data_IF_258903347911
#
_entry.id   IF_258903347911
#
_cell.length_a   1.000
_cell.length_b   1.000
_cell.length_c   1.000
_cell.angle_alpha   90.00
_cell.angle_beta   90.00
_cell.angle_gamma   90.00
#
_symmetry.space_group_name_H-M   'P 1'
#
loop_
_entity.id
_entity.type
_entity.pdbx_description
1 polymer ?
#
# COMPACT_ATOMS: atom_id res chain seq x y z
N UNK A 1 -25.92 23.56 13.99
CA UNK A 1 -24.03 24.13 12.93
C UNK A 1 -24.44 25.06 11.99
N UNK A 2 -23.91 26.52 12.26
CA UNK A 2 -24.64 27.59 11.10
C UNK A 2 -24.86 27.42 9.55
N UNK A 3 -25.49 27.70 9.11
CA UNK A 3 -25.71 27.61 7.59
C UNK A 3 -24.76 28.27 7.31
N UNK A 4 -23.56 28.09 7.07
CA UNK A 4 -22.65 28.73 6.56
C UNK A 4 -22.57 28.41 4.90
N UNK A 5 -22.90 29.65 3.77
CA UNK A 5 -22.78 29.84 2.88
C UNK A 5 -21.80 28.53 2.17
N UNK A 6 -22.14 27.69 1.32
CA UNK A 6 -20.96 26.33 0.63
C UNK A 6 -20.82 27.77 -0.43
N UNK A 7 -18.93 27.36 -0.43
CA UNK A 7 -17.86 28.27 -0.78
C UNK A 7 -17.12 27.69 -1.78
N UNK A 8 -16.81 27.06 -2.68
CA UNK A 8 -16.10 25.99 -3.37
C UNK A 8 -15.47 26.44 -4.18
N UNK A 9 -13.90 26.00 -3.99
CA UNK A 9 -12.65 26.44 -4.59
C UNK A 9 -12.32 25.33 -5.42
N UNK A 10 -12.23 25.26 -6.78
CA UNK A 10 -11.99 24.38 -8.02
C UNK A 10 -10.80 24.63 -8.34
N UNK A 11 -9.73 23.69 -8.51
CA UNK A 11 -8.35 23.74 -9.18
C UNK A 11 -8.06 22.42 -10.38
N UNK A 12 -7.75 23.25 -11.51
CA UNK A 12 -7.52 22.13 -12.39
C UNK A 12 -6.08 22.00 -12.96
N UNK A 13 -5.15 20.76 -12.63
CA UNK A 13 -4.25 20.39 -12.77
C UNK A 13 -3.50 20.40 -14.11
N UNK A 14 -3.04 21.30 -14.98
CA UNK A 14 -2.08 20.21 -16.13
C UNK A 14 -1.39 19.44 -16.11
N UNK A 15 -0.88 18.99 -15.41
CA UNK A 15 0.29 17.74 -14.96
C UNK A 15 0.78 17.76 -16.06
N UNK A 16 1.87 18.84 -16.36
CA UNK A 16 2.63 19.48 -17.61
C UNK A 16 2.05 18.89 -18.71
N UNK A 17 2.54 17.92 -19.34
CA UNK A 17 1.32 17.68 -21.03
C UNK A 17 0.72 16.73 -20.61
N UNK A 18 0.76 15.88 -19.53
CA UNK A 18 -0.17 14.40 -19.54
C UNK A 18 -1.60 14.86 -19.04
N UNK A 19 -2.06 16.31 -19.15
CA UNK A 19 -3.35 16.24 -18.94
C UNK A 19 -4.09 17.75 -20.18
N UNK A 20 -3.09 18.54 -20.04
CA UNK A 20 -2.78 19.56 -20.54
C UNK A 20 -2.55 19.28 -22.30
N UNK A 21 -2.25 18.43 -22.59
CA UNK A 21 -2.25 17.91 -24.27
C UNK A 21 -2.98 17.33 -24.73
N UNK A 22 -4.43 16.80 -24.07
CA UNK A 22 -5.46 16.14 -24.48
C UNK A 22 -6.87 17.15 -24.12
N UNK A 23 -6.88 17.61 -22.66
CA UNK A 23 -7.92 18.53 -21.94
C UNK A 23 -7.68 19.77 -22.20
N UNK A 24 -8.18 20.80 -22.82
CA UNK A 24 -8.44 21.96 -22.69
C UNK A 24 -8.40 22.68 -21.19
N UNK A 25 -7.71 22.65 -20.54
CA UNK A 25 -7.51 23.45 -19.32
C UNK A 25 -8.34 24.01 -18.99
N UNK A 26 -8.29 25.30 -19.75
CA UNK A 26 -8.78 27.08 -19.95
C UNK A 26 -10.21 27.03 -19.94
N UNK A 27 -11.33 25.91 -20.70
CA UNK A 27 -12.26 25.68 -20.76
C UNK A 27 -12.80 24.34 -20.02
N UNK A 28 -12.40 23.99 -19.29
CA UNK A 28 -12.92 23.59 -18.11
C UNK A 28 -12.34 24.54 -17.19
N UNK A 29 -11.56 25.27 -16.47
CA UNK A 29 -11.40 26.27 -15.90
C UNK A 29 -12.64 27.40 -15.79
N UNK A 30 -12.88 27.57 -16.99
CA UNK A 30 -14.11 28.87 -17.20
C UNK A 30 -15.20 28.36 -17.14
N UNK A 31 -15.61 27.00 -17.14
CA UNK A 31 -16.55 26.01 -16.97
C UNK A 31 -17.51 25.78 -15.73
N UNK A 32 -16.04 25.51 -15.00
CA UNK A 32 -16.38 25.63 -13.17
C UNK A 32 -16.45 26.38 -12.55
N UNK A 33 -15.64 28.32 -13.27
CA UNK A 33 -16.19 29.05 -12.47
C UNK A 33 -17.71 29.60 -12.54
N UNK A 34 -18.72 29.09 -13.88
CA UNK A 34 -19.77 28.96 -13.89
C UNK A 34 -20.71 28.28 -13.29
N UNK A 35 -20.12 27.29 -12.59
CA UNK A 35 -21.30 26.36 -11.65
C UNK A 35 -21.49 27.04 -10.37
N UNK A 36 -22.61 26.65 -9.70
CA UNK A 36 -23.02 27.31 -8.40
C UNK A 36 -22.32 26.88 -6.81
N UNK A 37 -22.40 27.60 -6.67
CA UNK A 37 -21.31 27.83 -5.29
C UNK A 37 -19.62 28.04 -5.24
N UNK A 38 -19.43 28.01 -6.59
CA UNK A 38 -17.92 27.86 -6.71
C UNK A 38 -17.84 29.44 -6.64
N UNK A 39 -16.71 29.79 -6.07
CA UNK A 39 -16.50 31.43 -5.41
C UNK A 39 -15.40 32.00 -6.48
N UNK A 40 -14.13 30.22 -6.86
CA UNK A 40 -12.68 30.34 -7.64
C UNK A 40 -12.60 29.39 -8.45
N UNK A 41 -12.12 29.40 -9.60
CA UNK A 41 -11.35 28.28 -10.36
C UNK A 41 -10.42 28.63 -11.13
N UNK A 42 -9.18 27.67 -10.59
CA UNK A 42 -7.56 28.44 -11.07
C UNK A 42 -7.29 27.04 -12.07
N UNK A 43 -6.51 27.23 -12.82
CA UNK A 43 -5.51 26.15 -13.15
C UNK A 43 -3.86 26.59 -13.30
N UNK A 44 -3.45 25.33 -12.82
CA UNK A 44 -2.11 25.77 -12.39
C UNK A 44 -1.07 24.47 -13.07
N UNK A 45 -0.29 24.73 -13.59
CA UNK A 45 0.61 23.11 -13.52
C UNK A 45 1.11 21.77 -13.24
N UNK A 46 1.39 22.08 -11.79
CA UNK A 46 1.54 21.04 -10.92
C UNK A 46 0.94 21.44 -9.92
N UNK A 47 -0.87 21.16 -9.38
CA UNK A 47 -1.30 21.09 -8.21
C UNK A 47 -0.91 20.88 -6.75
N UNK A 48 -0.38 19.45 -6.99
CA UNK A 48 0.41 18.79 -6.11
C UNK A 48 2.15 19.45 -5.58
N UNK A 49 2.19 19.80 -6.21
CA UNK A 49 3.96 20.98 -5.87
C UNK A 49 3.39 22.33 -4.90
N UNK A 50 4.42 22.22 -4.07
CA UNK A 50 4.58 23.73 -3.06
C UNK A 50 3.82 25.26 -3.36
N UNK A 51 4.31 25.44 -4.44
CA UNK A 51 3.63 26.64 -4.94
C UNK A 51 1.56 26.05 -5.28
N UNK A 52 1.22 24.81 -5.81
CA UNK A 52 0.10 24.71 -5.93
C UNK A 52 -0.69 24.25 -4.72
N UNK A 53 -0.33 23.85 -3.89
CA UNK A 53 -0.91 23.48 -2.64
C UNK A 53 -0.28 24.76 -1.78
N UNK A 54 0.20 25.95 -1.96
CA UNK A 54 0.15 27.18 -1.22
C UNK A 54 -0.73 27.76 -1.52
N UNK A 55 -1.48 27.81 -2.92
CA UNK A 55 -2.30 28.48 -3.94
C UNK A 55 -3.87 27.89 -2.70
N UNK A 56 -3.69 26.90 -2.73
CA UNK A 56 -5.02 26.21 -2.10
C UNK A 56 -5.34 27.31 -1.12
N UNK A 57 -4.27 26.95 0.05
CA UNK A 57 -4.14 26.97 1.08
C UNK A 57 -4.44 28.32 1.55
N UNK A 58 -4.07 29.78 0.89
CA UNK A 58 -3.80 31.04 1.02
C UNK A 58 -5.62 31.94 0.48
N UNK A 59 -5.99 30.43 -0.68
CA UNK A 59 -7.27 31.28 -1.30
C UNK A 59 -8.45 30.68 -0.26
N UNK A 60 -8.19 29.63 0.43
CA UNK A 60 -9.23 28.87 1.96
C UNK A 60 -9.50 29.80 2.91
N UNK A 61 -8.59 30.59 3.27
CA UNK A 61 -7.78 32.15 4.30
C UNK A 61 -8.79 33.15 3.61
N UNK A 62 -8.44 33.26 2.20
CA UNK A 62 -8.65 34.69 1.70
C UNK A 62 -10.43 35.00 1.36
N UNK A 63 -10.44 33.70 0.67
CA UNK A 63 -11.67 33.94 0.04
C UNK A 63 -12.94 33.10 0.92
N UNK A 64 -12.80 32.72 2.14
CA UNK A 64 -13.34 31.70 2.73
C UNK A 64 -13.75 30.39 2.34
N UNK A 65 -13.44 29.95 1.60
CA UNK A 65 -14.03 28.61 0.94
C UNK A 65 -13.62 27.33 1.94
N UNK A 66 -14.93 27.16 2.20
CA UNK A 66 -15.72 25.73 2.98
C UNK A 66 -15.31 24.30 2.16
N UNK A 67 -15.19 24.73 1.28
CA UNK A 67 -15.82 23.27 0.15
C UNK A 67 -13.98 23.18 -1.07
N UNK A 68 -13.08 22.12 -1.08
CA UNK A 68 -11.93 22.25 -2.13
C UNK A 68 -12.24 21.25 -3.32
N UNK A 69 -12.28 21.60 -4.27
CA UNK A 69 -12.81 20.45 -5.11
C UNK A 69 -10.90 20.72 -6.44
N UNK A 70 -10.39 19.27 -6.31
CA UNK A 70 -9.00 19.38 -7.10
C UNK A 70 -9.32 18.28 -8.96
N UNK A 71 -9.32 19.08 -9.65
CA UNK A 71 -9.17 18.04 -10.72
C UNK A 71 -7.80 17.83 -11.57
N UNK A 72 -7.45 16.27 -11.07
CA UNK A 72 -5.62 16.36 -11.72
C UNK A 72 -5.90 14.82 -11.73
N UNK A 73 -4.95 13.75 -10.88
CA UNK A 73 -4.96 12.62 -11.08
C UNK A 73 -5.94 11.60 -10.12
N UNK A 74 -5.35 10.79 -10.13
CA UNK A 74 -5.99 9.51 -9.00
C UNK A 74 -6.31 9.98 -7.40
N UNK A 75 -7.71 10.03 -6.93
CA UNK A 75 -7.08 10.18 -5.60
C UNK A 75 -7.06 9.04 -4.64
N UNK A 76 -6.10 7.70 -5.35
CA UNK A 76 -5.29 6.60 -4.46
C UNK A 76 -3.99 7.17 -4.94
N UNK A 77 -3.40 8.46 -5.73
CA UNK A 77 -2.19 8.84 -5.27
C UNK A 77 -2.07 10.14 -4.54
N UNK A 78 -2.66 11.42 -4.56
CA UNK A 78 -2.49 12.64 -4.54
C UNK A 78 -3.92 12.94 -3.68
N UNK A 79 -5.15 11.99 -2.90
CA UNK A 79 -5.82 12.50 -2.14
C UNK A 79 -5.46 13.11 -0.88
N UNK A 80 -4.66 12.00 -0.22
CA UNK A 80 -4.16 12.08 0.85
C UNK A 80 -2.86 13.82 0.98
N UNK A 81 -2.00 14.23 0.14
CA UNK A 81 -1.69 15.52 -0.67
C UNK A 81 -2.75 16.34 0.08
N UNK A 82 -3.74 16.74 -1.04
CA UNK A 82 -4.17 17.67 -0.71
C UNK A 82 -5.32 17.78 0.34
N UNK A 83 -5.86 16.87 1.00
CA UNK A 83 -6.56 16.90 2.26
C UNK A 83 -5.51 17.37 3.86
N UNK A 84 -4.37 16.94 3.59
CA UNK A 84 -3.17 17.50 4.54
C UNK A 84 -3.05 18.93 4.11
N UNK A 85 -2.87 19.39 2.96
CA UNK A 85 -2.88 20.51 2.38
C UNK A 85 -4.21 21.50 3.02
N UNK A 86 -5.40 21.08 2.87
CA UNK A 86 -7.00 21.48 3.02
C UNK A 86 -6.63 22.02 4.91
N UNK A 87 -6.53 20.71 5.52
CA UNK A 87 -6.10 20.48 7.07
C UNK A 87 -5.07 21.78 7.26
N UNK A 88 -3.99 21.93 6.65
CA UNK A 88 -2.76 22.88 7.32
C UNK A 88 -3.58 24.27 7.04
N UNK A 89 -4.72 24.80 6.52
CA UNK A 89 -4.96 26.05 6.09
C UNK A 89 -6.35 25.78 7.25
N UNK A 90 -6.47 25.18 7.59
CA UNK A 90 -7.64 25.00 9.20
C UNK A 90 -8.87 24.29 8.00
N UNK A 91 -9.46 23.85 7.11
CA UNK A 91 -10.47 22.88 6.53
C UNK A 91 -10.22 21.70 7.08
N UNK A 92 -11.79 21.21 7.20
CA UNK A 92 -11.53 19.92 7.54
C UNK A 92 -11.57 19.37 6.23
N UNK A 93 -10.56 17.97 6.41
CA UNK A 93 -10.15 17.06 5.08
C UNK A 93 -11.12 16.41 4.48
N UNK A 94 -12.37 15.69 4.79
CA UNK A 94 -13.55 15.14 4.24
C UNK A 94 -14.15 16.67 3.64
N UNK A 95 -13.77 17.43 3.66
CA UNK A 95 -14.80 18.54 2.73
C UNK A 95 -14.17 18.39 1.56
N UNK A 96 -13.28 17.87 0.93
CA UNK A 96 -12.39 17.76 -0.22
C UNK A 96 -12.66 16.86 -0.89
N UNK A 97 -13.02 17.09 -2.28
CA UNK A 97 -13.43 16.22 -3.69
C UNK A 97 -12.04 16.21 -4.20
N UNK A 98 -11.80 14.98 -5.16
CA UNK A 98 -10.25 15.12 -6.10
C UNK A 98 -11.26 14.18 -7.32
N UNK A 99 -10.84 14.97 -8.18
CA UNK A 99 -11.54 14.37 -9.44
C UNK A 99 -10.63 14.22 -10.32
N UNK A 100 -10.35 12.66 -10.90
CA UNK A 100 -9.52 12.13 -11.59
C UNK A 100 -9.79 12.66 -13.37
N UNK A 101 -8.97 13.48 -13.94
CA UNK A 101 -8.90 13.66 -14.94
C UNK A 101 -7.92 13.42 -15.75
N UNK A 102 -7.01 13.06 -14.83
CA UNK A 102 -5.83 12.45 -15.72
C UNK A 102 -6.17 10.54 -16.66
N UNK A 103 -5.83 9.70 -15.40
CA UNK A 103 -5.99 8.27 -15.49
C UNK A 103 -6.95 7.61 -16.47
N UNK A 104 -8.57 8.30 -15.85
CA UNK A 104 -9.62 8.31 -16.41
C UNK A 104 -10.19 9.48 -17.26
N UNK A 105 -8.96 10.33 -18.07
CA UNK A 105 -9.66 11.07 -18.85
C UNK A 105 -8.68 11.59 -19.98
N UNK A 106 -7.76 11.95 -19.67
CA UNK A 106 -6.67 12.76 -20.78
C UNK A 106 -5.56 11.93 -20.96
N UNK A 107 -5.48 10.61 -20.39
CA UNK A 107 -4.49 9.18 -20.88
C UNK A 107 -5.08 8.17 -21.78
N UNK A 108 -6.59 8.37 -21.75
CA UNK A 108 -7.40 7.14 -22.13
C UNK A 108 -8.52 7.61 -23.01
N UNK A 109 -8.53 9.00 -23.60
CA UNK A 109 -9.32 9.70 -24.64
C UNK A 109 -8.38 10.56 -26.01
N UNK A 110 -8.63 9.75 -26.46
CA UNK A 110 -7.67 10.60 -27.82
C UNK A 110 -8.38 11.31 -28.64
N UNK A 111 -9.48 11.59 -28.63
CA UNK A 111 -10.41 13.06 -28.53
C UNK A 111 -10.38 13.86 -28.05
N UNK A 112 -9.55 15.33 -27.89
CA UNK A 112 -9.35 16.31 -27.37
C UNK A 112 -10.66 17.02 -26.98
N UNK A 113 -11.96 17.12 -28.12
CA UNK A 113 -13.08 17.85 -27.65
C UNK A 113 -13.82 16.82 -26.46
N UNK A 114 -13.83 15.83 -26.76
CA UNK A 114 -15.02 14.76 -25.89
C UNK A 114 -13.97 15.07 -24.57
N UNK A 115 -12.74 14.67 -24.54
CA UNK A 115 -11.75 14.34 -23.24
C UNK A 115 -11.83 15.95 -22.54
N UNK A 116 -12.55 16.94 -23.21
CA UNK A 116 -12.25 17.99 -22.68
C UNK A 116 -14.25 17.87 -21.84
N UNK A 117 -14.99 17.91 -22.57
CA UNK A 117 -16.55 17.70 -22.07
C UNK A 117 -16.68 16.50 -21.08
N UNK A 118 -16.01 15.74 -21.70
CA UNK A 118 -15.91 14.44 -19.91
C UNK A 118 -15.12 15.21 -18.76
N UNK A 119 -13.82 15.79 -19.21
CA UNK A 119 -13.63 16.32 -18.31
C UNK A 119 -14.17 17.26 -17.36
N UNK A 120 -15.03 18.42 -17.88
CA UNK A 120 -16.08 19.35 -17.36
C UNK A 120 -17.14 18.50 -16.40
N UNK A 121 -17.83 17.43 -17.25
CA UNK A 121 -18.86 16.69 -16.76
C UNK A 121 -18.25 16.25 -15.45
N UNK A 122 -17.11 15.31 -15.24
CA UNK A 122 -16.74 14.92 -14.02
C UNK A 122 -16.75 16.08 -12.86
N UNK A 123 -16.01 17.57 -13.57
CA UNK A 123 -15.99 18.55 -12.77
C UNK A 123 -17.13 19.22 -11.93
N UNK A 124 -18.00 18.86 -12.77
CA UNK A 124 -19.37 19.66 -11.87
C UNK A 124 -20.33 18.52 -11.87
N UNK A 125 -20.17 17.13 -11.61
CA UNK A 125 -20.79 15.94 -10.70
C UNK A 125 -19.22 16.08 -9.68
N UNK A 126 -18.23 16.20 -9.28
CA UNK A 126 -17.47 16.46 -8.29
C UNK A 126 -18.69 17.72 -7.52
N UNK A 127 -18.48 19.31 -7.79
CA UNK A 127 -18.70 20.34 -7.39
C UNK A 127 -20.14 19.87 -6.51
N UNK A 128 -20.71 19.35 -7.30
CA UNK A 128 -22.13 19.01 -6.76
C UNK A 128 -22.21 17.74 -5.26
N UNK A 129 -21.25 16.96 -5.85
CA UNK A 129 -20.98 16.11 -4.69
C UNK A 129 -20.15 16.66 -3.24
N UNK A 130 -19.57 17.19 -3.33
CA UNK A 130 -18.79 18.47 -2.32
C UNK A 130 -19.60 19.13 -1.30
N UNK A 131 -20.60 19.77 -2.25
CA UNK A 131 -21.51 20.60 -2.11
C UNK A 131 -22.49 20.08 -0.73
N UNK A 132 -22.45 19.24 -0.64
CA UNK A 132 -23.37 17.93 0.42
C UNK A 132 -22.27 17.44 1.78
N UNK A 133 -21.27 17.06 1.09
CA UNK A 133 -19.86 16.90 2.34
C UNK A 133 -19.82 17.66 3.27
N UNK A 134 -19.87 16.49 4.49
CA UNK A 134 -20.03 16.87 6.16
C UNK A 134 -18.64 17.20 6.80
N UNK A 135 -17.95 17.63 7.64
CA UNK A 135 -17.03 17.63 8.44
C UNK A 135 -16.91 15.95 8.95
N UNK A 136 -15.98 15.19 9.00
CA UNK A 136 -15.68 14.26 9.39
C UNK A 136 -14.45 14.24 10.38
N UNK A 137 -14.69 13.61 11.33
CA UNK A 137 -13.47 13.09 12.19
C UNK A 137 -12.84 11.56 12.01
N UNK A 138 -11.17 12.03 12.15
CA UNK A 138 -10.82 10.78 12.51
C UNK A 138 -11.09 9.77 13.46
N UNK A 139 -11.17 8.75 13.58
CA UNK A 139 -11.34 7.17 14.29
C UNK A 139 -9.91 7.27 14.80
N UNK A 140 -9.63 7.30 15.85
CA UNK A 140 -7.99 6.53 16.93
C UNK A 140 -8.82 5.36 17.31
N UNK A 141 -7.99 4.36 16.70
CA UNK A 141 -7.84 2.99 17.46
C UNK A 141 -6.60 2.70 17.74
N UNK A 142 -6.72 1.82 18.90
CA UNK A 142 -5.74 1.37 19.49
C UNK A 142 -4.99 0.42 18.63
N UNK A 143 -3.56 0.03 19.13
CA UNK A 143 -2.59 -0.80 17.99
C UNK A 143 -2.14 -1.61 18.59
N UNK A 144 -2.36 -2.89 18.14
CA UNK A 144 -1.99 -4.31 18.96
C UNK A 144 0.07 -4.26 18.82
N UNK A 145 0.92 -4.11 19.89
CA UNK A 145 1.93 -3.88 19.84
C UNK A 145 3.48 -5.33 19.10
N UNK A 146 2.26 -5.86 18.19
CA UNK A 146 3.15 -7.31 17.46
C UNK A 146 2.69 -7.23 16.31
N UNK A 147 3.98 -7.56 15.39
CA UNK A 147 3.61 -7.77 13.86
C UNK A 147 3.99 -8.86 13.73
N UNK A 148 3.68 -9.64 12.53
CA UNK A 148 3.60 -10.78 12.08
C UNK A 148 4.34 -11.02 10.89
N UNK A 149 4.89 -11.95 10.40
CA UNK A 149 5.82 -11.60 9.13
C UNK A 149 5.23 -13.40 8.28
N UNK A 150 4.89 -13.08 7.33
CA UNK A 150 4.30 -14.68 6.19
C UNK A 150 5.67 -14.88 5.24
N UNK A 151 6.00 -15.61 5.54
CA UNK A 151 7.50 -16.33 4.58
C UNK A 151 8.72 -15.84 5.48
N UNK A 152 9.43 -17.53 5.67
CA UNK A 152 10.97 -17.49 6.20
C UNK A 152 11.60 -16.99 5.36
N UNK A 153 11.50 -16.43 3.89
CA UNK A 153 11.97 -16.03 3.33
C UNK A 153 13.86 -15.03 3.53
N UNK A 154 15.12 -14.59 3.12
CA UNK A 154 15.71 -13.67 2.99
C UNK A 154 14.66 -12.42 3.80
N UNK A 155 14.17 -11.94 2.95
CA UNK A 155 13.01 -10.50 3.05
C UNK A 155 12.31 -10.88 4.81
N UNK A 156 11.80 -11.69 4.72
CA UNK A 156 10.86 -12.00 5.92
C UNK A 156 11.62 -12.41 7.14
N UNK A 157 12.57 -12.72 6.95
CA UNK A 157 13.79 -12.69 8.35
C UNK A 157 14.72 -11.82 9.01
N UNK A 158 14.87 -10.73 7.27
CA UNK A 158 15.17 -9.40 7.88
C UNK A 158 14.65 -8.92 8.54
N UNK A 159 13.55 -8.44 8.25
CA UNK A 159 11.95 -7.58 8.52
C UNK A 159 11.78 -8.13 9.68
N UNK A 160 11.93 -9.48 10.29
CA UNK A 160 11.73 -9.97 11.55
C UNK A 160 12.45 -9.32 12.23
N UNK A 161 13.81 -9.43 12.19
CA UNK A 161 14.92 -9.46 12.86
C UNK A 161 15.25 -7.91 13.12
N UNK A 162 14.76 -7.05 12.27
CA UNK A 162 15.01 -5.73 12.38
C UNK A 162 13.94 -5.03 13.51
N UNK A 163 12.64 -5.62 13.05
CA UNK A 163 11.55 -5.07 13.86
C UNK A 163 11.28 -5.52 15.30
N UNK A 164 12.51 -7.12 15.96
CA UNK A 164 12.56 -7.62 17.14
C UNK A 164 14.10 -6.92 17.57
N UNK A 165 14.65 -6.17 16.78
CA UNK A 165 15.63 -5.43 17.41
C UNK A 165 15.37 -4.00 18.04
N UNK A 166 14.53 -3.39 17.64
CA UNK A 166 13.18 -2.05 17.80
C UNK A 166 12.48 -2.59 19.02
N UNK A 167 12.71 -3.94 19.65
CA UNK A 167 12.04 -4.17 21.22
C UNK A 167 10.42 -4.69 20.52
N UNK A 168 10.08 -5.09 19.37
CA UNK A 168 8.57 -5.24 19.13
C UNK A 168 8.13 -7.08 18.85
N UNK A 169 7.30 -7.36 19.90
CA UNK A 169 6.90 -8.92 19.63
C UNK A 169 6.68 -9.22 17.81
N UNK A 170 7.19 -10.29 17.04
CA UNK A 170 7.26 -10.78 15.79
C UNK A 170 6.76 -12.25 15.98
N UNK A 171 6.09 -12.24 15.04
CA UNK A 171 5.30 -13.88 14.71
C UNK A 171 5.79 -14.20 13.49
N UNK A 172 6.32 -14.58 12.93
CA UNK A 172 7.29 -15.21 12.19
C UNK A 172 6.45 -16.39 10.85
N UNK A 173 6.21 -16.81 10.71
CA UNK A 173 4.93 -17.67 9.99
C UNK A 173 5.51 -18.22 8.58
N UNK A 174 6.54 -19.32 8.45
CA UNK A 174 6.89 -20.25 7.32
C UNK A 174 6.09 -21.66 6.70
N UNK A 175 5.73 -21.58 5.75
CA UNK A 175 4.69 -22.57 5.64
C UNK A 175 5.82 -24.11 5.49
N UNK A 176 6.93 -23.70 4.77
CA UNK A 176 7.78 -25.10 4.75
C UNK A 176 8.17 -25.30 6.17
N UNK A 177 8.86 -26.77 6.12
CA UNK A 177 9.49 -27.39 7.64
C UNK A 177 10.40 -26.64 7.97
N UNK A 178 11.35 -25.36 7.47
CA UNK A 178 12.31 -24.83 7.22
C UNK A 178 11.96 -23.47 6.82
N UNK A 179 12.86 -22.44 7.48
CA UNK A 179 13.25 -20.82 6.45
C UNK A 179 14.35 -21.16 6.28
N UNK A 180 14.24 -20.31 5.22
CA UNK A 180 14.89 -20.54 4.10
C UNK A 180 14.97 -19.73 2.83
N UNK A 181 13.61 -19.86 2.54
CA UNK A 181 13.30 -19.61 0.67
C UNK A 181 14.67 -20.61 -0.15
N UNK A 182 14.32 -19.30 -0.80
CA UNK A 182 15.08 -19.39 -2.68
C UNK A 182 16.54 -19.80 -1.85
N UNK A 183 16.66 -18.44 -1.32
CA UNK A 183 18.03 -18.23 -0.86
C UNK A 183 19.06 -19.25 -0.39
N UNK A 184 18.54 -20.47 0.50
CA UNK A 184 18.88 -21.69 0.81
C UNK A 184 19.30 -22.53 0.29
N UNK A 185 18.29 -22.57 -1.43
CA UNK A 185 19.13 -23.43 -2.37
C UNK A 185 19.76 -23.37 -3.29
N UNK A 186 20.50 -21.92 -3.05
CA UNK A 186 21.58 -21.08 -3.97
C UNK A 186 23.38 -21.63 -3.71
N UNK A 187 24.22 -22.12 -4.33
CA UNK A 187 25.88 -22.20 -3.88
C UNK A 187 25.70 -20.49 -3.87
N UNK A 188 25.68 -20.04 -4.64
CA UNK A 188 26.76 -18.54 -4.62
C UNK A 188 25.42 -17.39 -4.71
N UNK A 189 25.89 -16.52 -4.36
CA UNK A 189 25.12 -15.19 -4.53
C UNK A 189 25.89 -14.19 -5.39
N UNK A 190 25.56 -13.54 -6.27
CA UNK A 190 25.75 -12.73 -7.23
C UNK A 190 25.53 -11.15 -6.37
N UNK A 191 26.60 -10.16 -6.56
CA UNK A 191 27.66 -10.03 -7.46
C UNK A 191 28.96 -10.58 -7.06
N UNK A 192 28.65 -11.15 -5.78
CA UNK A 192 30.09 -11.30 -4.98
C UNK A 192 30.90 -12.29 -5.20
N UNK A 193 29.56 -13.39 -5.65
CA UNK A 193 29.93 -15.00 -5.74
C UNK A 193 30.35 -15.56 -4.00
N UNK A 194 30.11 -15.08 -3.29
CA UNK A 194 29.89 -15.19 -1.81
C UNK A 194 29.03 -16.74 -1.89
N UNK A 195 29.38 -17.55 -1.48
CA UNK A 195 28.64 -19.03 -0.34
C UNK A 195 27.06 -18.30 -0.01
N UNK A 196 26.10 -18.63 -0.66
CA UNK A 196 25.03 -18.28 -0.29
C UNK A 196 24.51 -18.34 1.56
N UNK A 197 24.88 -19.87 1.47
CA UNK A 197 24.94 -20.48 3.35
C UNK A 197 25.71 -19.60 4.29
N UNK A 198 27.14 -19.29 3.67
CA UNK A 198 27.88 -18.39 4.67
C UNK A 198 27.19 -17.04 5.62
N UNK A 199 26.41 -16.17 4.15
CA UNK A 199 26.22 -15.25 4.48
C UNK A 199 24.56 -15.46 5.47
N UNK A 200 23.93 -16.31 5.00
CA UNK A 200 22.66 -16.83 5.28
C UNK A 200 22.12 -17.18 6.78
N UNK A 201 22.91 -18.49 7.15
CA UNK A 201 22.79 -19.25 7.67
C UNK A 201 23.16 -18.29 9.10
N UNK A 202 24.04 -17.37 9.37
CA UNK A 202 23.89 -16.68 10.58
C UNK A 202 22.55 -15.85 11.03
N UNK A 203 21.60 -15.33 10.06
CA UNK A 203 20.40 -14.87 10.18
C UNK A 203 19.85 -16.05 10.21
N UNK A 204 19.52 -17.40 10.05
CA UNK A 204 18.66 -18.24 10.25
C UNK A 204 18.79 -18.60 11.71
N UNK A 205 20.18 -18.86 12.57
CA UNK A 205 20.03 -18.81 13.63
C UNK A 205 19.58 -17.52 14.84
N UNK A 206 19.94 -16.48 14.20
CA UNK A 206 19.85 -15.22 15.39
C UNK A 206 18.25 -15.48 15.20
N UNK A 207 17.22 -15.88 14.13
CA UNK A 207 15.62 -15.79 13.88
C UNK A 207 15.77 -16.63 15.06
N UNK A 208 15.86 -17.75 15.05
CA UNK A 208 16.06 -19.02 15.47
C UNK A 208 16.10 -18.96 17.48
N UNK A 209 16.81 -17.81 17.59
CA UNK A 209 16.85 -17.62 19.04
C UNK A 209 16.57 -16.39 19.70
N UNK A 210 16.03 -15.66 18.61
CA UNK A 210 15.90 -13.70 19.52
C UNK A 210 14.19 -14.19 20.38
N UNK A 211 14.49 -13.73 21.28
CA UNK A 211 13.34 -13.42 22.61
C UNK A 211 12.18 -12.99 22.19
N UNK A 212 12.27 -12.00 21.03
CA UNK A 212 11.07 -11.05 20.57
C UNK A 212 10.31 -12.03 19.21
N UNK A 213 10.80 -12.71 18.76
CA UNK A 213 10.69 -13.39 17.64
C UNK A 213 9.86 -15.15 18.19
N UNK A 214 8.82 -15.23 17.68
CA UNK A 214 8.29 -16.30 17.86
C UNK A 214 8.28 -16.74 16.42
N UNK A 215 8.65 -18.48 15.87
CA UNK A 215 9.22 -18.75 14.90
C UNK A 215 7.84 -20.16 14.79
N UNK A 216 7.02 -19.59 13.64
CA UNK A 216 6.10 -20.61 13.64
C UNK A 216 6.36 -21.40 12.34
N UNK A 217 7.09 -22.31 12.07
CA UNK A 217 7.28 -22.98 10.96
C UNK A 217 6.61 -24.13 10.42
N UNK A 218 6.37 -25.01 9.22
CA UNK A 218 5.20 -25.62 8.85
C UNK A 218 4.04 -25.09 9.30
N UNK A 219 3.51 -23.92 9.10
CA UNK A 219 2.66 -23.37 10.00
C UNK A 219 1.86 -22.04 8.35
N UNK A 220 0.46 -22.09 8.05
CA UNK A 220 -0.08 -21.32 7.47
C UNK A 220 -1.00 -20.92 7.69
N UNK A 221 -1.10 -19.22 7.42
CA UNK A 221 -2.23 -18.60 7.94
C UNK A 221 -3.67 -18.80 6.95
N UNK A 222 -4.41 -19.29 7.32
CA UNK A 222 -5.31 -19.46 6.64
C UNK A 222 -6.84 -18.18 6.47
N UNK A 223 -7.15 -17.37 7.56
CA UNK A 223 -7.39 -16.08 7.73
C UNK A 223 -7.04 -15.25 8.28
N UNK A 224 -7.50 -13.97 8.29
CA UNK A 224 -7.05 -12.50 8.29
C UNK A 224 -8.32 -11.80 8.49
N UNK A 225 -8.51 -11.35 9.40
CA UNK A 225 -9.59 -10.84 9.58
C UNK A 225 -9.12 -9.22 10.38
N UNK A 226 -10.07 -8.14 10.37
CA UNK A 226 -10.27 -7.06 10.94
C UNK A 226 -9.70 -5.76 10.20
N UNK A 227 -8.73 -4.60 11.23
CA UNK A 227 -7.95 -3.83 10.24
C UNK A 227 -6.61 -3.22 11.06
N UNK A 228 -6.38 -2.18 10.05
CA UNK A 228 -5.04 -1.63 10.44
C UNK A 228 -4.75 -1.68 12.10
N UNK A 229 -3.61 -2.22 12.62
CA UNK A 229 -3.39 -2.04 14.06
C UNK A 229 -4.15 -3.38 15.16
N UNK A 230 -5.24 -3.73 14.57
CA UNK A 230 -6.51 -4.76 14.97
C UNK A 230 -6.89 -5.99 14.30
N UNK A 231 -5.68 -6.79 13.80
CA UNK A 231 -5.91 -7.72 12.87
C UNK A 231 -5.96 -8.78 13.93
N UNK A 232 -6.90 -9.99 13.26
CA UNK A 232 -7.09 -11.27 13.93
C UNK A 232 -6.85 -12.33 13.39
N UNK A 233 -5.80 -13.01 13.61
CA UNK A 233 -5.31 -13.95 12.43
C UNK A 233 -5.11 -15.81 13.23
N UNK A 234 -5.44 -16.20 12.04
CA UNK A 234 -5.42 -17.81 12.35
C UNK A 234 -4.60 -18.63 11.73
N UNK A 235 -3.65 -19.68 12.33
CA UNK A 235 -2.76 -19.78 12.39
C UNK A 235 -3.02 -21.16 12.05
N UNK A 236 -2.90 -22.52 10.88
CA UNK A 236 -2.77 -23.60 10.71
C UNK A 236 -1.22 -24.05 11.34
N UNK A 237 -1.05 -24.58 12.25
CA UNK A 237 0.16 -25.28 12.39
C UNK A 237 0.54 -26.82 12.10
N UNK A 238 1.13 -27.42 10.91
CA UNK A 238 0.70 -28.58 10.12
C UNK A 238 1.53 -29.69 11.15
N UNK A 239 0.24 -30.81 11.54
CA UNK A 239 1.20 -32.14 11.84
C UNK A 239 2.76 -32.24 11.72
N UNK A 240 3.91 -32.24 11.83
CA UNK A 240 5.03 -32.76 11.78
C UNK A 240 4.77 -34.49 12.11
N UNK A 241 4.04 -34.79 13.19
CA UNK A 241 3.98 -36.32 12.81
C UNK A 241 5.48 -36.51 14.00
N UNK A 242 6.12 -35.76 14.36
CA UNK A 242 7.28 -35.74 15.64
C UNK A 242 6.95 -34.94 16.31
N UNK A 243 7.38 -35.67 17.58
CA UNK A 243 6.94 -34.24 19.06
C UNK A 243 8.42 -33.58 18.88
N UNK A 244 8.41 -32.26 18.79
CA UNK A 244 9.38 -31.11 18.05
C UNK A 244 10.39 -31.16 19.84
N UNK A 245 9.93 -31.26 21.11
CA UNK A 245 10.33 -30.94 22.47
C UNK A 245 11.38 -31.70 22.53
N UNK A 246 10.93 -32.76 21.95
CA UNK A 246 12.00 -34.60 21.87
C UNK A 246 12.85 -34.90 20.86
N UNK A 247 12.62 -33.76 19.83
CA UNK A 247 13.59 -34.18 18.41
C UNK A 247 14.72 -33.82 18.79
N UNK A 248 15.70 -34.62 18.71
CA UNK A 248 16.70 -33.82 18.41
C UNK A 248 17.89 -33.78 17.11
N UNK A 249 17.06 -33.96 16.04
CA UNK A 249 17.69 -33.60 14.39
C UNK A 249 18.78 -34.63 13.85
N UNK A 250 18.88 -35.87 14.84
CA UNK A 250 20.11 -36.51 14.72
C UNK A 250 19.85 -37.27 13.13
N UNK A 251 18.44 -37.27 12.88
CA UNK A 251 18.80 -38.00 11.09
C UNK A 251 18.63 -39.38 11.34
N UNK A 252 18.53 -40.61 12.42
CA UNK A 252 18.31 -41.89 12.31
C UNK A 252 17.20 -42.19 11.68
N UNK A 253 16.36 -41.78 12.49
CA UNK A 253 14.96 -41.95 11.60
C UNK A 253 14.72 -41.98 9.56
N UNK A 254 15.55 -40.91 9.14
CA UNK A 254 15.62 -41.13 8.05
C UNK A 254 16.63 -41.97 7.24
N UNK A 255 17.23 -42.26 7.86
CA UNK A 255 18.22 -43.74 7.93
C UNK A 255 17.60 -44.93 7.52
N UNK A 256 16.88 -44.89 8.95
CA UNK A 256 15.67 -46.33 8.83
C UNK A 256 14.60 -46.24 7.91
N UNK A 257 14.61 -45.58 7.34
CA UNK A 257 12.94 -45.36 7.02
C UNK A 257 13.00 -46.55 5.67
N UNK A 258 11.99 -47.21 5.20
CA UNK A 258 12.22 -48.12 4.31
C UNK A 258 11.14 -47.23 3.09
N UNK A 259 10.84 -46.27 3.03
CA UNK A 259 9.97 -45.29 1.95
C UNK A 259 11.07 -44.64 1.50
N UNK A 260 11.55 -44.97 0.24
CA UNK A 260 12.53 -43.59 -0.34
C UNK A 260 11.51 -42.52 -1.23
N UNK A 261 11.54 -41.56 -0.60
CA UNK A 261 10.82 -40.36 -0.96
C UNK A 261 11.76 -39.28 -1.67
N UNK A 262 11.41 -39.15 -2.88
CA UNK A 262 12.64 -38.17 -3.55
C UNK A 262 11.86 -36.36 -3.16
N UNK A 263 12.76 -36.05 -2.19
CA UNK A 263 12.42 -34.24 -2.20
C UNK A 263 12.13 -33.60 -3.30
N UNK A 264 11.01 -32.46 -3.13
CA UNK A 264 10.80 -31.47 -4.23
C UNK A 264 11.70 -30.70 -4.34
N UNK A 265 12.27 -30.59 -3.43
CA UNK A 265 13.51 -29.24 -3.45
C UNK A 265 14.78 -30.16 -4.59
N UNK A 266 14.86 -30.98 -4.64
CA UNK A 266 15.81 -31.89 -5.50
C UNK A 266 15.14 -32.12 -6.66
N UNK A 267 14.34 -31.97 -7.13
CA UNK A 267 13.51 -31.82 -8.56
C UNK A 267 14.25 -31.38 -9.59
N UNK A 268 15.39 -31.53 -10.74
CA UNK A 268 15.69 -31.11 -11.78
C UNK A 268 14.19 -30.90 -12.76
N UNK A 269 13.94 -29.50 -13.21
CA UNK A 269 13.65 -29.80 -14.52
C UNK A 269 13.41 -30.73 -15.48
N UNK A 270 12.50 -32.15 -15.45
CA UNK A 270 13.19 -33.35 -16.38
C UNK A 270 13.18 -34.52 -15.42
N UNK A 271 12.99 -34.82 -14.03
CA UNK A 271 12.24 -36.06 -13.62
C UNK A 271 10.67 -36.26 -13.68
N UNK A 272 10.71 -36.58 -14.46
CA UNK A 272 8.63 -37.24 -14.87
C UNK A 272 9.03 -38.42 -14.98
N UNK A 273 8.59 -38.80 -13.77
CA UNK A 273 7.48 -40.36 -13.16
C UNK A 273 8.07 -41.46 -13.21
N UNK A 274 8.65 -42.46 -12.85
CA UNK A 274 8.40 -43.38 -12.93
C UNK A 274 7.84 -44.36 -11.68
N UNK A 275 7.06 -43.73 -11.37
CA UNK A 275 5.82 -44.66 -10.97
C UNK A 275 5.55 -45.51 -11.76
N UNK A 276 5.78 -47.08 -10.79
CA UNK A 276 5.50 -48.04 -11.44
C UNK A 276 5.18 -49.20 -9.87
#
# INVERSE_FOLDING_TARGET
>A
MEDKEVRIGVYICHCGSNIAGTVDIKEVAEFAQGLPSVVTAKDYIYMCSDPGQNMIKEDIKQLGLNRIVVASCSPTLHEHTFRRACQEAGLNPYLFEMVNIREHCSWVTEDCAAATEKAKALVSAAVRRVFYQEPLEVREVPVTPSVMVLGGGIAGIQAALEIAKSGHKVYLVEREPSIGGHMAQFDKTFPTLDCASCIFTPLLSAVGQHPYIELLTYSEVEEVSGYIGNFKVKIRKKARYVDEDKCTGCGDCYTNCPVRYIPQVNRREGDESTES
#
